data_IF_726941735161
#
_entry.id   IF_726941735161
#
_cell.length_a   1.000
_cell.length_b   1.000
_cell.length_c   1.000
_cell.angle_alpha   90.00
_cell.angle_beta   90.00
_cell.angle_gamma   90.00
#
_symmetry.space_group_name_H-M   'P 1'
#
loop_
_entity.id
_entity.type
_entity.pdbx_description
1 polymer ?
#
# COMPACT_ATOMS: atom_id res chain seq x y z
N UNK A 1 2.75 4.01 8.96
CA UNK A 1 2.06 4.99 9.24
C UNK A 1 2.56 6.39 7.80
N UNK A 2 2.85 5.38 7.02
CA UNK A 2 2.76 5.92 5.88
C UNK A 2 1.58 6.49 5.25
N UNK A 3 0.55 5.95 5.32
CA UNK A 3 -0.75 6.00 4.98
C UNK A 3 -1.18 4.97 4.20
N UNK A 4 -1.47 3.69 4.56
CA UNK A 4 -1.41 2.91 3.46
C UNK A 4 -2.99 2.75 3.73
N UNK A 5 -3.60 2.67 5.02
CA UNK A 5 -5.14 2.25 5.54
C UNK A 5 -5.88 3.48 4.70
N UNK A 6 -5.34 4.68 5.21
CA UNK A 6 -6.17 6.15 4.43
C UNK A 6 -6.18 5.84 2.66
N UNK A 7 -4.79 5.38 2.03
CA UNK A 7 -5.20 5.39 0.98
C UNK A 7 -6.01 4.62 -0.08
N UNK A 8 -6.14 3.35 1.16
CA UNK A 8 -6.85 2.21 0.27
C UNK A 8 -8.45 2.50 0.96
N UNK A 9 -8.88 3.22 2.07
CA UNK A 9 -10.02 3.97 2.23
C UNK A 9 -10.56 4.86 0.85
N UNK A 10 -9.39 5.77 0.67
CA UNK A 10 -9.84 6.44 -0.59
C UNK A 10 -10.20 6.06 -1.95
N UNK A 11 -9.15 5.14 -2.08
CA UNK A 11 -9.19 4.16 -3.30
C UNK A 11 -10.76 3.48 -3.70
N UNK A 12 -10.89 3.03 -2.56
CA UNK A 12 -12.66 2.17 -2.32
C UNK A 12 -13.29 2.98 -2.51
N UNK A 13 -13.53 4.20 -1.83
CA UNK A 13 -14.04 5.23 -1.78
C UNK A 13 -14.85 5.84 -3.28
N UNK A 14 -13.52 5.80 -3.97
CA UNK A 14 -13.59 5.61 -5.38
C UNK A 14 -14.44 5.08 -6.47
N UNK A 15 -13.78 3.76 -6.05
CA UNK A 15 -13.48 2.75 -7.75
C UNK A 15 -14.45 1.75 -6.73
N UNK A 16 -14.96 1.45 -5.87
CA UNK A 16 -16.15 -0.32 -5.19
C UNK A 16 -17.26 0.09 -6.65
N UNK A 17 -17.59 1.00 -6.54
CA UNK A 17 -19.34 1.33 -7.60
C UNK A 17 -19.30 0.79 -8.84
N UNK A 18 -17.78 0.41 -9.43
CA UNK A 18 -17.20 0.03 -10.80
C UNK A 18 -16.52 -1.03 -10.48
N UNK A 19 -16.05 -1.62 -9.82
CA UNK A 19 -15.17 -2.73 -9.15
C UNK A 19 -15.28 -3.26 -7.99
N UNK A 20 -15.66 -4.67 -8.02
CA UNK A 20 -15.59 -5.29 -6.23
C UNK A 20 -13.98 -5.57 -5.88
N UNK A 21 -14.12 -5.05 -4.65
CA UNK A 21 -12.77 -5.27 -3.51
C UNK A 21 -13.17 -5.57 -2.76
N UNK A 22 -11.89 -6.67 -2.20
CA UNK A 22 -11.64 -7.17 -1.00
C UNK A 22 -10.34 -7.46 -0.25
N UNK A 23 -9.96 -7.32 0.89
CA UNK A 23 -9.50 -6.83 1.58
C UNK A 23 -8.69 -7.53 2.38
N UNK A 24 -7.14 -7.64 2.84
CA UNK A 24 -6.47 -8.16 3.80
C UNK A 24 -5.77 -7.54 4.40
N UNK A 25 -6.21 -7.38 5.60
CA UNK A 25 -5.21 -7.12 6.77
C UNK A 25 -4.55 -7.44 7.36
N UNK A 26 -3.09 -7.02 7.50
CA UNK A 26 -1.95 -7.66 8.33
C UNK A 26 -1.86 -6.68 9.23
N UNK A 27 -1.52 -6.75 10.30
CA UNK A 27 -1.09 -6.53 11.89
C UNK A 27 -0.86 -7.31 12.77
N UNK A 28 0.11 -6.92 13.42
CA UNK A 28 0.51 -7.61 14.80
C UNK A 28 -0.59 -8.03 15.58
N UNK A 29 -1.10 -6.95 16.18
CA UNK A 29 -2.10 -7.53 17.35
C UNK A 29 -3.20 -6.56 17.25
N UNK A 30 -3.78 -5.53 16.29
CA UNK A 30 -4.68 -4.37 16.71
C UNK A 30 -5.72 -4.84 15.63
N UNK A 31 -7.11 -4.64 15.71
CA UNK A 31 -7.98 -4.72 14.65
C UNK A 31 -8.11 -3.34 14.28
N UNK A 32 -7.82 -2.36 14.34
CA UNK A 32 -7.78 -0.76 13.89
C UNK A 32 -7.95 -0.48 12.09
N UNK A 33 -7.67 -0.64 11.50
CA UNK A 33 -7.29 -0.62 10.60
C UNK A 33 -8.57 -1.37 9.74
N UNK A 34 -8.52 -3.11 10.24
CA UNK A 34 -9.50 -3.88 9.58
C UNK A 34 -10.97 -3.11 10.24
N UNK A 35 -11.24 -2.54 11.48
CA UNK A 35 -12.65 -1.86 11.48
C UNK A 35 -12.50 -0.53 10.63
N UNK A 36 -11.77 0.25 10.52
CA UNK A 36 -11.91 1.25 9.46
C UNK A 36 -12.23 0.76 7.89
N UNK A 37 -11.55 -0.17 7.27
CA UNK A 37 -12.03 -0.78 6.01
C UNK A 37 -13.15 -0.91 6.14
N UNK A 38 -13.92 -1.99 7.29
CA UNK A 38 -14.93 -2.88 7.48
C UNK A 38 -16.14 -1.68 7.02
N UNK A 39 -15.65 -0.22 8.05
CA UNK A 39 -16.55 0.83 7.46
C UNK A 39 -17.36 0.97 6.17
N UNK A 40 -16.35 0.56 5.30
CA UNK A 40 -16.52 1.17 3.66
C UNK A 40 -17.23 0.27 3.12
N UNK A 41 -17.79 -0.65 3.43
CA UNK A 41 -18.62 -1.33 3.28
C UNK A 41 -18.08 -2.79 2.00
N UNK A 42 -16.73 -2.95 2.30
CA UNK A 42 -16.57 -3.90 1.41
C UNK A 42 -15.91 -5.13 2.20
N UNK A 43 -15.97 -6.46 1.86
CA UNK A 43 -15.02 -7.19 2.40
C UNK A 43 -13.58 -6.99 2.91
N UNK A 44 -13.34 -7.50 4.55
CA UNK A 44 -12.19 -7.50 5.35
C UNK A 44 -11.90 -8.38 5.68
N UNK A 45 -10.58 -8.65 5.73
CA UNK A 45 -10.16 -9.93 6.91
C UNK A 45 -8.95 -9.64 7.37
N UNK A 46 -8.93 -9.37 8.67
CA UNK A 46 -7.68 -9.51 9.43
C UNK A 46 -7.22 -11.09 9.38
N UNK A 47 -5.24 -10.48 9.47
CA UNK A 47 -4.46 -11.66 9.58
C UNK A 47 -3.66 -10.82 11.03
N UNK A 48 -3.66 -11.47 12.29
CA UNK A 48 -2.58 -10.88 13.30
C UNK A 48 -1.86 -11.66 12.77
N UNK A 49 -0.84 -11.26 12.80
CA UNK A 49 0.79 -12.31 12.93
C UNK A 49 1.58 -12.14 13.96
N UNK A 50 0.81 -11.95 15.07
CA UNK A 50 1.33 -12.04 16.60
C UNK A 50 2.47 -11.17 16.73
N UNK A 51 3.58 -12.07 16.54
CA UNK A 51 5.16 -10.82 16.60
C UNK A 51 5.39 -11.35 15.42
N UNK A 52 5.03 -11.60 14.08
CA UNK A 52 6.15 -11.64 13.21
C UNK A 52 5.96 -10.16 12.34
N UNK A 53 7.01 -9.75 11.75
CA UNK A 53 6.80 -8.25 10.98
C UNK A 53 6.82 -8.66 9.37
N UNK A 54 5.85 -9.66 9.09
CA UNK A 54 5.59 -9.35 7.78
C UNK A 54 4.26 -10.63 7.92
N UNK A 55 3.41 -10.58 6.61
CA UNK A 55 2.53 -11.33 6.00
C UNK A 55 3.49 -12.57 5.37
N UNK A 56 2.83 -13.96 4.82
CA UNK A 56 3.43 -14.79 4.01
C UNK A 56 2.55 -15.21 2.80
N UNK A 57 2.63 -15.81 1.92
CA UNK A 57 1.72 -16.32 1.34
C UNK A 57 1.08 -17.93 1.81
N UNK A 58 1.47 -18.17 2.62
CA UNK A 58 0.10 -19.31 3.65
C UNK A 58 -0.56 -18.51 4.33
N UNK A 59 -0.73 -17.13 5.27
CA UNK A 59 -1.40 -16.47 5.74
C UNK A 59 -2.65 -16.16 4.51
N UNK A 60 -2.08 -15.86 3.32
CA UNK A 60 -2.79 -14.78 2.37
C UNK A 60 -3.44 -15.92 2.41
N UNK A 61 -2.73 -17.08 1.68
CA UNK A 61 -3.97 -18.57 0.93
C UNK A 61 -5.06 -18.76 1.95
N UNK A 62 -4.78 -19.18 3.30
CA UNK A 62 -6.02 -18.93 4.72
C UNK A 62 -6.79 -18.02 4.61
N UNK A 63 -6.81 -16.50 4.44
CA UNK A 63 -7.58 -15.59 3.77
C UNK A 63 -7.98 -15.51 3.07
N UNK A 64 -8.03 -15.57 1.91
CA UNK A 64 -8.30 -15.88 0.30
C UNK A 64 -9.41 -16.64 0.79
N UNK A 65 -8.96 -17.94 1.13
CA UNK A 65 -10.08 -19.18 1.46
C UNK A 65 -11.54 -18.94 2.54
N UNK A 66 -11.30 -17.56 2.93
CA UNK A 66 -12.48 -17.27 3.98
C UNK A 66 -13.60 -15.28 3.33
N UNK A 67 -12.33 -15.44 2.56
CA UNK A 67 -13.32 -13.84 1.41
C UNK A 67 -13.90 -14.38 0.32
N UNK A 68 -14.16 -15.48 0.60
CA UNK A 68 -15.36 -15.82 -1.14
C UNK A 68 -15.36 -14.85 -1.83
N UNK A 69 -13.70 -14.57 -2.88
CA UNK A 69 -13.35 -13.53 -3.28
C UNK A 69 -14.32 -13.62 -4.65
N UNK A 70 -15.16 -12.99 -5.14
CA UNK A 70 -15.44 -12.72 -6.46
C UNK A 70 -14.66 -12.74 -7.78
N UNK A 71 -15.09 -13.18 -8.65
CA UNK A 71 -14.36 -13.02 -10.22
C UNK A 71 -14.51 -11.54 -9.88
N UNK A 72 -13.11 -11.36 -10.77
CA UNK A 72 -12.85 -9.64 -11.22
C UNK A 72 -12.95 -8.47 -10.00
N UNK A 73 -12.92 -9.28 -8.82
CA UNK A 73 -12.75 -8.02 -7.56
C UNK A 73 -11.03 -7.73 -7.51
N UNK A 74 -11.35 -6.73 -7.20
CA UNK A 74 -9.60 -6.52 -6.48
C UNK A 74 -9.56 -7.06 -5.19
N UNK A 75 -7.89 -8.02 -5.24
CA UNK A 75 -7.55 -7.98 -3.64
C UNK A 75 -6.66 -7.22 -3.26
N UNK A 76 -7.01 -6.68 -2.37
CA UNK A 76 -5.58 -5.39 -1.96
C UNK A 76 -5.40 -6.07 -0.69
N UNK A 77 -3.89 -6.28 -0.21
CA UNK A 77 -3.24 -6.71 1.05
C UNK A 77 -2.39 -5.28 1.76
N UNK A 78 -3.06 -5.00 2.73
CA UNK A 78 -2.41 -4.14 3.36
C UNK A 78 -1.26 -4.62 4.28
N UNK A 79 0.04 -5.42 4.54
CA UNK A 79 0.97 -5.82 4.80
C UNK A 79 1.41 -4.76 6.15
N UNK A 80 2.14 -5.40 7.41
CA UNK A 80 2.97 -5.28 8.33
C UNK A 80 3.28 -3.79 8.11
N UNK A 81 3.29 -3.04 8.74
CA UNK A 81 4.59 -1.66 8.81
C UNK A 81 5.85 -1.85 8.84
N UNK A 82 6.42 -2.34 7.78
CA UNK A 82 7.85 -2.74 8.03
C UNK A 82 8.40 -2.46 6.85
N UNK A 83 9.43 -1.82 6.30
CA UNK A 83 10.51 -1.96 5.18
C UNK A 83 11.22 -2.77 4.39
N UNK A 84 11.55 -3.53 5.49
CA UNK A 84 12.79 -4.54 5.66
C UNK A 84 12.20 -6.09 6.03
N UNK A 85 11.71 -6.89 6.72
CA UNK A 85 10.72 -7.88 6.62
C UNK A 85 10.19 -8.18 5.23
N UNK A 86 8.44 -7.23 5.01
CA UNK A 86 8.68 -8.22 3.89
C UNK A 86 8.53 -7.80 2.48
N UNK A 87 9.97 -7.01 2.69
CA UNK A 87 10.65 -7.56 1.01
C UNK A 87 11.46 -8.63 0.79
N UNK A 88 11.63 -9.85 1.49
CA UNK A 88 11.64 -10.97 1.37
C UNK A 88 10.60 -11.69 1.38
N UNK A 89 9.54 -11.31 1.57
CA UNK A 89 8.33 -12.59 1.01
C UNK A 89 7.20 -12.05 -0.02
N UNK A 90 7.04 -12.84 -1.24
CA UNK A 90 6.51 -13.12 -2.02
C UNK A 90 4.94 -13.56 -1.66
N UNK A 91 3.56 -12.69 -1.54
CA UNK A 91 2.68 -13.19 -1.05
C UNK A 91 1.88 -13.65 -2.32
N UNK A 92 2.37 -14.02 -3.84
CA UNK A 92 1.70 -14.23 -4.99
C UNK A 92 0.93 -13.26 -5.24
N UNK A 93 1.25 -12.09 -5.15
CA UNK A 93 0.82 -10.60 -5.41
C UNK A 93 1.05 -10.37 -7.09
N UNK A 94 -0.04 -9.49 -7.87
CA UNK A 94 0.17 -9.45 -9.55
C UNK A 94 1.19 -8.17 -9.23
N UNK A 95 0.91 -7.18 -7.78
CA UNK A 95 1.37 -5.45 -8.01
C UNK A 95 2.09 -5.56 -6.67
N UNK A 96 3.46 -5.30 -6.34
CA UNK A 96 3.64 -4.73 -5.20
C UNK A 96 3.56 -3.28 -5.03
N UNK A 97 3.32 -2.27 -3.82
CA UNK A 97 3.10 -1.17 -3.74
C UNK A 97 4.33 -0.76 -2.74
N UNK A 98 5.04 0.03 -2.64
CA UNK A 98 5.66 0.21 -1.57
C UNK A 98 5.11 2.15 -1.53
N UNK A 99 5.20 2.31 -0.20
CA UNK A 99 4.34 3.62 0.12
C UNK A 99 5.39 4.31 1.35
N UNK A 100 5.82 5.41 0.48
CA UNK A 100 6.74 6.23 1.51
C UNK A 100 6.00 7.75 2.15
N UNK A 101 6.19 8.23 3.28
CA UNK A 101 5.39 9.52 3.25
C UNK A 101 7.31 10.72 2.94
N UNK A 102 6.20 11.94 2.35
CA UNK A 102 7.14 13.02 2.55
C UNK A 102 7.89 13.44 4.08
N UNK A 103 6.81 13.15 5.25
CA UNK A 103 7.45 13.11 6.32
C UNK A 103 9.20 12.25 6.89
N UNK A 104 8.94 11.19 6.19
CA UNK A 104 10.06 10.36 6.67
C UNK A 104 11.60 10.25 5.90
N UNK A 105 11.77 11.34 5.30
CA UNK A 105 12.53 11.62 4.87
C UNK A 105 13.26 11.34 3.14
N UNK A 106 13.86 11.87 2.18
CA UNK A 106 14.18 11.60 1.22
C UNK A 106 15.07 10.64 0.73
N UNK A 107 15.86 10.34 2.16
CA UNK A 107 17.18 8.85 1.71
C UNK A 107 16.09 7.81 1.64
N UNK A 108 15.28 7.34 2.01
CA UNK A 108 14.34 5.57 2.37
C UNK A 108 14.78 4.98 1.34
N UNK A 109 13.98 5.36 0.32
CA UNK A 109 14.60 4.45 -0.74
C UNK A 109 16.51 3.65 -0.49
N UNK A 110 17.14 4.37 -0.85
CA UNK A 110 18.36 4.07 -0.41
C UNK A 110 18.91 3.44 0.85
N UNK A 111 18.15 4.15 2.06
CA UNK A 111 18.50 3.10 3.35
C UNK A 111 17.29 1.53 3.36
N UNK A 112 16.33 1.38 2.46
CA UNK A 112 15.78 0.17 2.60
C UNK A 112 15.57 -0.35 1.43
N UNK A 113 16.78 -0.55 0.22
CA UNK A 113 16.90 -0.70 -1.24
C UNK A 113 16.35 -2.18 -1.33
N UNK A 114 16.13 -3.52 -0.47
CA UNK A 114 15.07 -4.37 -0.74
C UNK A 114 13.29 -4.25 -1.23
N UNK A 115 13.28 -3.84 -0.44
CA UNK A 115 11.39 -2.85 -0.56
C UNK A 115 11.39 -2.39 -1.66
N UNK A 116 12.05 -1.23 -2.40
CA UNK A 116 12.18 -0.40 -3.62
C UNK A 116 12.48 -1.44 -4.78
N UNK A 117 13.50 -2.44 -4.97
CA UNK A 117 13.87 -3.51 -5.76
C UNK A 117 12.38 -4.22 -5.94
N UNK A 118 12.21 -4.72 -5.10
CA UNK A 118 11.14 -5.40 -5.28
C UNK A 118 9.63 -5.21 -5.28
N UNK A 119 9.36 -3.94 -5.16
CA UNK A 119 8.11 -2.82 -5.64
C UNK A 119 7.86 -2.69 -7.41
N UNK A 120 7.09 -2.79 -7.55
CA UNK A 120 6.26 -2.16 -9.17
C UNK A 120 6.57 -0.82 -8.84
N UNK A 121 5.53 -0.22 -7.99
CA UNK A 121 5.05 0.89 -7.99
C UNK A 121 5.61 1.75 -6.69
N UNK A 122 5.95 3.02 -6.41
CA UNK A 122 6.09 3.65 -4.99
C UNK A 122 5.05 4.66 -5.34
N UNK A 123 4.64 4.95 -4.32
CA UNK A 123 3.95 5.97 -3.85
C UNK A 123 4.31 6.83 -2.32
N UNK A 124 4.48 8.27 -3.50
CA UNK A 124 5.06 9.23 -2.32
C UNK A 124 3.36 9.68 -1.96
N UNK A 125 3.36 9.66 -0.57
CA UNK A 125 2.43 10.43 0.06
C UNK A 125 2.53 11.08 0.98
N UNK A 126 1.18 11.77 1.33
CA UNK A 126 1.51 13.36 2.59
C UNK A 126 2.08 14.65 1.81
N UNK A 127 1.58 14.96 0.12
CA UNK A 127 2.42 15.68 -0.02
C UNK A 127 2.04 17.31 0.41
N UNK A 128 0.72 16.79 0.53
CA UNK A 128 -0.18 17.72 1.32
C UNK A 128 0.85 18.44 2.38
N UNK A 129 1.53 18.24 3.14
CA UNK A 129 2.32 18.44 4.55
C UNK A 129 4.05 19.06 3.54
N UNK A 130 4.08 19.51 2.40
CA UNK A 130 5.72 19.84 1.88
C UNK A 130 5.84 21.48 2.12
N UNK A 131 4.62 22.55 2.30
CA UNK A 131 4.80 23.42 3.16
C UNK A 131 5.21 24.13 4.58
N UNK A 132 5.58 22.36 4.91
CA UNK A 132 6.26 22.56 6.24
C UNK A 132 6.70 21.43 6.59
N UNK A 133 7.83 20.93 5.14
CA UNK A 133 9.51 20.26 5.22
C UNK A 133 9.96 20.26 4.04
N UNK A 134 11.69 20.51 4.40
CA UNK A 134 12.64 20.16 3.32
C UNK A 134 12.54 19.52 2.56
N UNK A 135 11.52 18.37 2.34
CA UNK A 135 11.23 17.10 1.44
C UNK A 135 11.34 17.58 0.40
N UNK A 136 11.72 16.85 -0.95
CA UNK A 136 11.37 16.91 -2.21
C UNK A 136 11.04 15.54 -3.06
N UNK A 137 9.80 15.42 -3.40
CA UNK A 137 9.44 14.67 -3.76
C UNK A 137 10.32 13.51 -5.10
N UNK A 138 11.05 14.52 -6.08
CA UNK A 138 11.69 14.39 -6.83
C UNK A 138 12.88 13.76 -6.31
N UNK A 139 13.38 14.04 -5.44
CA UNK A 139 14.97 13.50 -4.86
C UNK A 139 14.50 12.03 -4.41
N UNK A 140 13.06 11.85 -3.79
CA UNK A 140 12.81 10.44 -3.30
C UNK A 140 12.63 9.68 -4.70
N UNK A 141 12.06 10.31 -5.57
CA UNK A 141 11.79 9.31 -7.10
C UNK A 141 13.34 9.03 -7.86
N UNK A 142 14.49 10.20 -7.55
CA UNK A 142 15.65 9.84 -8.11
C UNK A 142 16.53 9.00 -7.64
N UNK A 143 16.42 8.92 -5.93
CA UNK A 143 17.27 8.00 -4.91
C UNK A 143 16.23 6.17 -5.12
N UNK A 144 14.61 6.46 -5.52
CA UNK A 144 13.96 4.88 -6.04
C UNK A 144 14.38 4.68 -6.81
N UNK A 145 14.87 5.35 -8.02
CA UNK A 145 15.02 4.70 -9.17
C UNK A 145 16.52 4.85 -9.43
N UNK A 146 17.74 4.67 -8.63
CA UNK A 146 18.81 4.49 -8.42
C UNK A 146 18.54 2.78 -8.16
N UNK A 147 17.64 2.60 -7.31
CA UNK A 147 17.79 1.24 -6.50
C UNK A 147 16.93 0.39 -7.59
N UNK A 148 15.89 1.00 -8.27
CA UNK A 148 14.89 0.12 -9.58
C UNK A 148 14.48 0.80 -10.55
N UNK A 149 15.13 1.04 -11.50
CA UNK A 149 15.21 1.49 -12.57
C UNK A 149 13.82 1.60 -13.31
N UNK A 150 12.60 0.82 -13.06
CA UNK A 150 11.23 0.19 -13.58
C UNK A 150 10.53 0.61 -12.80
N UNK A 151 10.39 0.98 -11.79
CA UNK A 151 9.23 1.43 -10.72
C UNK A 151 8.73 2.87 -11.39
N UNK A 152 7.65 2.56 -11.02
CA UNK A 152 6.33 3.85 -11.18
C UNK A 152 5.97 4.33 -9.84
N UNK A 153 5.44 5.44 -10.57
CA UNK A 153 5.60 6.73 -9.49
C UNK A 153 4.04 7.38 -9.43
N UNK A 154 3.53 7.73 -7.97
CA UNK A 154 2.66 7.97 -7.69
C UNK A 154 2.97 9.29 -6.87
N UNK A 155 2.92 10.53 -6.94
CA UNK A 155 2.80 11.44 -6.10
C UNK A 155 1.47 12.13 -5.66
N UNK A 156 0.98 12.17 -4.14
CA UNK A 156 -0.50 12.08 -3.84
C UNK A 156 -0.67 12.73 -2.13
N UNK A 157 -1.55 13.02 -2.17
CA UNK A 157 -2.25 13.26 -0.93
C UNK A 157 -3.47 12.36 -0.17
N UNK A 158 -3.13 11.06 0.48
CA UNK A 158 -4.59 10.00 0.19
C UNK A 158 -5.38 11.00 1.49
N UNK A 159 -4.63 12.16 2.17
CA UNK A 159 -6.08 13.13 3.19
C UNK A 159 -6.47 14.16 2.28
N UNK A 160 -6.10 14.63 1.18
CA UNK A 160 -6.72 16.04 0.41
C UNK A 160 -7.19 15.58 -0.35
N UNK A 161 -6.72 13.91 -1.26
CA UNK A 161 -7.51 13.47 -2.65
C UNK A 161 -6.88 14.11 -3.86
N UNK A 162 -5.70 15.20 -3.52
CA UNK A 162 -4.76 15.74 -4.55
C UNK A 162 -3.88 14.23 -5.18
N UNK A 163 -3.56 14.36 -5.91
CA UNK A 163 -2.83 13.07 -6.87
C UNK A 163 -3.75 11.79 -6.95
N UNK A 164 -4.72 11.87 -6.11
CA UNK A 164 -5.03 10.56 -6.54
C UNK A 164 -6.05 10.25 -7.83
N UNK A 165 -6.39 10.77 -8.40
CA UNK A 165 -6.93 10.52 -9.81
C UNK A 165 -6.15 9.59 -10.41
N UNK A 166 -4.57 9.95 -11.01
CA UNK A 166 -3.75 9.29 -12.06
C UNK A 166 -3.69 7.92 -10.86
N UNK A 167 -3.65 7.39 -9.64
CA UNK A 167 -3.45 6.02 -8.93
C UNK A 167 -4.90 5.54 -9.29
N UNK A 168 -5.88 6.10 -9.32
CA UNK A 168 -7.23 5.56 -9.56
C UNK A 168 -7.44 4.75 -10.88
N UNK A 169 -7.08 6.08 -11.73
CA UNK A 169 -6.86 5.47 -13.43
C UNK A 169 -6.31 4.34 -13.68
N UNK A 170 -5.56 4.11 -13.09
CA UNK A 170 -4.13 3.43 -13.43
C UNK A 170 -4.70 2.12 -12.79
N UNK A 171 -5.18 1.76 -11.47
CA UNK A 171 -6.31 0.82 -11.66
C UNK A 171 -7.35 0.11 -11.78
N UNK A 172 -8.25 1.35 -12.37
CA UNK A 172 -8.77 0.77 -13.26
C UNK A 172 -8.50 0.46 -14.83
N UNK A 173 -7.26 0.75 -15.49
CA UNK A 173 -7.19 0.12 -16.29
C UNK A 173 -6.39 -1.46 -16.11
N UNK A 174 -5.92 -2.12 -15.27
CA UNK A 174 -5.64 -3.00 -14.74
C UNK A 174 -6.74 -4.31 -15.50
#
# INVERSE_FOLDING_TARGET
GSGKTTLLEQTIARLKDRKPFCIIEGDQQSMLDAERIDKTGVPVIQVNTGSACHLDALMIREAVKKLDIREEAFLMIENVGNLICPSLFDLGEHYRVVIVSVTEGDDKPLKYPGMFRTSHICIINKVDLLPHLDSDPERIREHALQVNPDLRFFVLSARTGEGMEGWTEWLEGL
#
